data_IF_408689338805
#
_entry.id   IF_408689338805
#
_cell.length_a   1.000
_cell.length_b   1.000
_cell.length_c   1.000
_cell.angle_alpha   90.00
_cell.angle_beta   90.00
_cell.angle_gamma   90.00
#
_symmetry.space_group_name_H-M   'P 1'
#
loop_
_entity.id
_entity.type
_entity.pdbx_description
1 polymer ?
#
# COMPACT_ATOMS: atom_id res chain seq x y z
N UNK A 1 -12.95 5.65 7.22
CA UNK A 1 -12.08 4.65 7.57
C UNK A 1 -10.43 4.76 6.71
N UNK A 2 -9.77 4.58 8.01
CA UNK A 2 -8.18 4.68 6.94
C UNK A 2 -7.50 3.48 6.92
N UNK A 3 -6.97 2.63 5.84
CA UNK A 3 -6.13 1.47 5.91
C UNK A 3 -5.23 1.81 4.87
N UNK A 4 -4.16 1.48 5.66
CA UNK A 4 -2.38 1.38 5.32
C UNK A 4 -2.06 -0.18 4.64
N UNK A 5 -1.80 -0.38 3.63
CA UNK A 5 -1.49 -1.77 3.07
C UNK A 5 -0.20 -2.00 2.22
N UNK A 6 0.55 -3.47 2.57
CA UNK A 6 1.66 -3.70 1.97
C UNK A 6 1.91 -4.97 1.46
N UNK A 7 2.41 -5.80 0.83
CA UNK A 7 3.54 -7.01 0.77
C UNK A 7 4.48 -6.79 1.00
N UNK A 8 5.03 -8.35 1.29
CA UNK A 8 7.16 -8.28 1.34
C UNK A 8 7.25 -9.67 0.27
N UNK A 9 8.09 -9.79 0.60
CA UNK A 9 9.41 -11.47 -0.18
C UNK A 9 9.49 -12.03 0.92
N UNK A 10 9.85 -13.24 0.54
CA UNK A 10 10.17 -14.46 2.11
C UNK A 10 12.10 -13.93 2.44
N UNK A 11 12.50 -13.14 1.63
CA UNK A 11 14.12 -12.20 2.12
C UNK A 11 13.90 -11.03 2.64
N UNK A 12 12.82 -10.45 2.61
CA UNK A 12 12.69 -8.97 3.26
C UNK A 12 11.55 -8.93 4.71
N UNK A 13 10.68 -10.29 4.71
CA UNK A 13 10.26 -10.25 5.85
C UNK A 13 10.55 -10.24 7.31
N UNK A 14 11.42 -10.41 7.41
CA UNK A 14 12.75 -10.55 8.86
C UNK A 14 12.38 -8.67 8.83
N UNK A 15 12.65 -7.74 8.15
CA UNK A 15 12.82 -6.46 8.59
C UNK A 15 11.74 -6.03 8.04
N UNK A 16 10.59 -6.56 8.17
CA UNK A 16 9.07 -5.65 8.05
C UNK A 16 8.59 -4.71 9.31
N UNK A 17 9.48 -4.76 10.40
CA UNK A 17 9.25 -3.87 11.54
C UNK A 17 9.69 -2.65 11.54
N UNK A 18 10.30 -2.14 10.54
CA UNK A 18 11.23 -0.96 9.92
C UNK A 18 9.74 0.07 9.42
N UNK A 19 9.52 -0.86 8.34
CA UNK A 19 8.00 -0.47 7.40
C UNK A 19 7.03 -0.33 8.60
N UNK A 20 6.50 -1.07 9.65
CA UNK A 20 5.57 -1.12 10.47
C UNK A 20 5.72 0.25 11.37
N UNK A 21 6.89 0.40 11.95
CA UNK A 21 7.59 1.62 12.80
C UNK A 21 6.91 3.02 11.66
N UNK A 22 7.79 2.71 10.93
CA UNK A 22 7.48 3.92 10.16
C UNK A 22 6.13 4.23 10.06
N UNK A 23 5.05 3.39 9.64
CA UNK A 23 3.59 3.53 9.15
C UNK A 23 2.97 3.80 10.90
N UNK A 24 3.45 3.30 11.61
CA UNK A 24 3.31 3.31 13.30
C UNK A 24 3.45 4.81 14.47
N UNK A 25 4.60 5.69 13.14
CA UNK A 25 5.00 7.08 13.68
C UNK A 25 4.66 8.15 12.76
N UNK A 26 3.79 7.37 11.73
CA UNK A 26 3.19 9.04 11.10
C UNK A 26 2.09 10.12 11.82
N UNK A 27 2.23 11.37 11.51
CA UNK A 27 1.55 11.86 12.60
C UNK A 27 -0.07 11.92 12.30
N UNK A 28 -0.64 11.40 11.11
CA UNK A 28 -2.40 10.92 11.18
C UNK A 28 -1.83 9.49 10.75
N UNK A 29 -2.52 8.68 12.30
CA UNK A 29 -2.52 7.26 12.22
C UNK A 29 -3.59 6.63 11.35
N UNK A 30 -3.13 5.57 10.36
CA UNK A 30 -4.14 4.66 10.17
C UNK A 30 -5.43 3.97 11.20
N UNK A 31 -6.45 2.91 10.74
CA UNK A 31 -7.01 2.58 12.17
C UNK A 31 -6.86 0.98 11.74
N UNK A 32 -6.44 0.51 10.69
CA UNK A 32 -5.76 -0.40 10.60
C UNK A 32 -4.47 -0.53 9.48
N UNK A 33 -3.73 -1.87 9.77
CA UNK A 33 -2.13 -2.13 8.90
C UNK A 33 -2.65 -3.62 7.88
N UNK A 34 -2.51 -3.52 6.86
CA UNK A 34 -2.87 -4.92 6.44
C UNK A 34 -1.62 -5.73 5.88
N UNK A 35 -0.84 -6.49 6.17
CA UNK A 35 0.02 -6.71 5.51
C UNK A 35 0.02 -8.56 4.65
N UNK A 36 -0.31 -8.00 3.55
CA UNK A 36 -0.73 -9.29 2.29
C UNK A 36 0.31 -10.27 2.56
N UNK A 37 0.19 -11.44 2.43
CA UNK A 37 1.37 -12.60 2.11
C UNK A 37 0.42 -13.50 1.45
N UNK A 38 1.59 -13.62 -0.10
CA UNK A 38 0.74 -15.11 -0.47
C UNK A 38 1.29 -16.27 0.37
N UNK A 39 0.56 -17.32 -0.29
CA UNK A 39 0.93 -18.63 0.28
C UNK A 39 2.31 -19.15 0.51
N UNK A 40 2.99 -18.64 -0.92
CA UNK A 40 4.24 -18.96 -1.72
C UNK A 40 4.30 -17.72 -2.57
N UNK A 41 5.42 -17.58 -2.88
CA UNK A 41 5.99 -16.74 -3.40
C UNK A 41 6.55 -16.85 -4.70
N UNK A 42 5.68 -16.74 -6.20
CA UNK A 42 4.99 -18.13 -6.99
C UNK A 42 6.70 -17.84 -7.98
N UNK A 43 7.05 -16.78 -8.44
CA UNK A 43 8.45 -16.78 -9.05
C UNK A 43 9.60 -17.51 -8.57
N UNK A 44 9.56 -18.20 -7.27
CA UNK A 44 10.89 -18.49 -6.43
C UNK A 44 10.33 -19.92 -5.40
N UNK A 45 8.74 -19.87 -5.43
CA UNK A 45 8.22 -21.04 -4.65
C UNK A 45 8.35 -21.37 -3.29
N UNK A 46 9.44 -19.94 -2.57
CA UNK A 46 9.23 -20.12 -1.43
C UNK A 46 8.20 -20.08 -0.70
N UNK A 47 7.78 -20.37 0.71
CA UNK A 47 7.43 -20.12 1.74
C UNK A 47 7.80 -18.67 2.65
N UNK A 48 6.85 -18.25 3.77
CA UNK A 48 7.33 -16.98 3.97
C UNK A 48 7.39 -17.91 6.08
N UNK A 49 8.34 -17.22 6.08
CA UNK A 49 8.70 -17.38 7.65
C UNK A 49 7.97 -15.94 8.27
N UNK A 50 6.49 -16.36 8.87
CA UNK A 50 6.46 -15.03 9.62
C UNK A 50 6.77 -14.83 10.95
N UNK A 51 7.32 -13.50 11.38
CA UNK A 51 7.58 -13.53 12.23
C UNK A 51 7.00 -13.71 13.59
N UNK A 52 7.42 -13.78 15.02
CA UNK A 52 6.16 -14.34 16.20
C UNK A 52 5.78 -13.10 16.48
N UNK A 53 6.27 -12.10 16.38
CA UNK A 53 6.43 -10.95 17.29
C UNK A 53 6.02 -9.93 16.39
N UNK A 54 5.15 -10.07 15.45
CA UNK A 54 3.88 -9.02 14.12
C UNK A 54 3.43 -8.15 15.73
N UNK A 55 3.47 -6.72 15.56
CA UNK A 55 2.55 -5.82 16.43
C UNK A 55 1.08 -6.34 16.19
N UNK A 56 0.46 -5.60 17.55
CA UNK A 56 -1.04 -6.13 17.01
C UNK A 56 -1.63 -5.63 16.40
N UNK A 57 -1.20 -4.24 16.03
CA UNK A 57 -2.12 -3.47 15.13
C UNK A 57 -1.94 -4.20 13.61
N UNK A 58 -1.64 -5.13 13.42
CA UNK A 58 -1.11 -5.35 12.06
C UNK A 58 -2.32 -6.86 11.80
N UNK A 59 -3.18 -6.90 10.89
CA UNK A 59 -4.10 -7.90 10.33
C UNK A 59 -3.08 -8.75 9.10
N UNK A 60 -2.56 -9.59 9.38
CA UNK A 60 -1.95 -10.39 8.35
C UNK A 60 -3.27 -11.51 7.77
N UNK A 61 -2.93 -10.90 6.50
CA UNK A 61 -3.53 -11.59 5.46
C UNK A 61 -3.29 -12.80 4.08
N UNK A 62 -3.20 -13.74 4.67
CA UNK A 62 -2.66 -15.00 3.90
C UNK A 62 -4.09 -14.52 2.58
N UNK A 63 -2.98 -14.78 1.33
CA UNK A 63 -4.02 -14.94 -0.18
C UNK A 63 -3.58 -15.86 -0.53
N UNK A 64 -4.59 -16.62 -1.36
CA UNK A 64 -4.23 -17.49 -1.84
C UNK A 64 -3.21 -17.61 -3.39
N UNK A 65 -2.98 -15.98 -3.86
CA UNK A 65 -2.36 -16.20 -5.23
C UNK A 65 -1.96 -15.12 -4.84
N UNK A 66 -0.30 -14.87 -5.41
CA UNK A 66 0.77 -14.31 -5.76
C UNK A 66 0.62 -13.03 -7.09
N UNK A 67 0.27 -12.10 -6.68
CA UNK A 67 -0.11 -10.74 -7.51
C UNK A 67 1.08 -10.39 -8.01
N UNK A 68 2.27 -10.41 -7.46
CA UNK A 68 3.35 -9.64 -7.25
C UNK A 68 2.92 -8.88 -6.74
N UNK A 69 3.81 -7.18 -7.31
CA UNK A 69 3.59 -6.24 -7.10
C UNK A 69 1.63 -5.62 -6.39
N UNK A 70 1.34 -6.39 -7.11
CA UNK A 70 -0.30 -5.82 -6.89
C UNK A 70 -0.88 -7.13 -5.48
N UNK A 71 0.29 -7.42 -5.06
CA UNK A 71 -0.40 -8.27 -4.09
C UNK A 71 -0.55 -7.53 -2.63
N UNK A 72 -0.48 -6.03 -2.70
CA UNK A 72 -0.04 -5.08 -1.97
C UNK A 72 -1.89 -4.36 -2.32
N UNK A 73 -2.51 -4.46 -3.54
CA UNK A 73 -3.75 -4.17 -3.43
C UNK A 73 -4.69 -5.13 -3.50
N UNK A 74 -4.58 -5.95 -4.56
CA UNK A 74 -5.89 -6.65 -5.12
C UNK A 74 -6.33 -7.72 -3.58
N UNK A 75 -5.41 -8.37 -2.79
CA UNK A 75 -5.80 -9.08 -2.07
C UNK A 75 -6.54 -8.14 -0.68
N UNK A 76 -6.31 -7.36 -0.51
CA UNK A 76 -7.07 -5.92 0.35
C UNK A 76 -8.03 -5.66 -0.45
N UNK A 77 -8.49 -5.22 -1.13
CA UNK A 77 -9.82 -5.39 -1.57
C UNK A 77 -10.44 -5.95 -1.57
N UNK A 78 -10.42 -7.48 -1.48
CA UNK A 78 -11.32 -8.68 -1.44
C UNK A 78 -11.05 -8.71 0.07
N UNK A 79 -10.25 -8.65 0.81
CA UNK A 79 -10.55 -8.91 2.40
C UNK A 79 -11.31 -7.72 2.97
N UNK A 80 -11.19 -6.26 2.66
CA UNK A 80 -12.02 -5.62 2.55
C UNK A 80 -13.95 -5.27 2.45
N UNK A 81 -13.79 -5.97 1.80
CA UNK A 81 -15.25 -6.35 0.88
C UNK A 81 -15.41 -7.51 1.68
N UNK A 82 -15.30 -8.75 1.54
CA UNK A 82 -15.41 -9.60 2.44
C UNK A 82 -16.21 -9.50 3.63
N UNK A 83 -15.54 -8.79 4.40
CA UNK A 83 -15.07 -8.13 5.87
C UNK A 83 -16.16 -7.31 6.11
N UNK A 84 -17.03 -6.60 4.70
CA UNK A 84 -18.12 -5.66 5.09
C UNK A 84 -17.47 -4.40 5.69
N UNK A 85 -15.89 -3.68 4.68
CA UNK A 85 -15.78 -2.61 5.56
C UNK A 85 -16.52 -1.41 4.46
N UNK A 86 -16.98 -0.72 5.03
CA UNK A 86 -17.74 0.77 4.68
C UNK A 86 -16.99 1.27 2.74
N UNK A 87 -18.02 1.49 2.12
CA UNK A 87 -17.66 1.55 1.08
C UNK A 87 -16.51 2.90 0.75
N UNK A 88 -16.84 3.76 1.60
CA UNK A 88 -15.99 5.34 1.93
C UNK A 88 -14.35 4.67 2.21
N UNK A 89 -14.05 3.69 2.50
CA UNK A 89 -12.86 3.37 3.18
C UNK A 89 -11.57 3.50 2.61
N UNK A 90 -10.36 4.38 3.09
CA UNK A 90 -9.56 5.04 2.07
C UNK A 90 -8.59 3.70 2.46
N UNK A 91 -8.11 3.61 1.20
CA UNK A 91 -6.64 2.45 1.05
C UNK A 91 -5.49 3.29 0.98
N UNK A 92 -4.27 3.20 1.24
CA UNK A 92 -2.83 3.69 1.22
C UNK A 92 -1.99 2.89 1.11
N UNK A 93 -1.48 3.02 -0.34
CA UNK A 93 -0.70 1.77 -0.98
C UNK A 93 0.58 2.00 -0.54
N UNK A 94 1.82 1.46 0.40
CA UNK A 94 2.59 1.17 0.39
C UNK A 94 4.11 0.10 -0.03
N UNK A 95 5.07 0.54 0.15
CA UNK A 95 6.20 -0.59 -0.10
C UNK A 95 7.17 -0.97 1.36
N UNK A 96 7.13 -2.20 1.29
CA UNK A 96 8.14 -2.88 2.60
C UNK A 96 9.33 -2.16 2.37
N UNK A 97 10.15 -1.44 1.56
CA UNK A 97 11.49 -1.46 2.00
C UNK A 97 11.57 0.35 1.62
N UNK A 98 10.71 0.78 1.80
CA UNK A 98 10.38 2.37 2.24
C UNK A 98 10.84 2.67 3.45
N UNK A 99 11.24 3.71 4.05
CA UNK A 99 10.49 3.99 5.23
C UNK A 99 10.66 6.27 4.93
N UNK A 100 8.64 5.81 5.11
CA UNK A 100 8.57 6.89 4.99
C UNK A 100 8.29 8.27 5.66
N UNK A 101 8.52 9.62 5.22
CA UNK A 101 8.34 10.63 6.13
C UNK A 101 6.96 10.64 7.04
N UNK A 102 7.46 11.26 8.13
CA UNK A 102 6.12 11.13 9.35
C UNK A 102 4.95 11.95 9.12
N UNK A 103 4.49 12.51 7.93
CA UNK A 103 3.40 13.40 7.39
C UNK A 103 2.90 12.58 6.02
N UNK A 104 3.73 11.54 5.56
CA UNK A 104 3.61 11.41 4.52
C UNK A 104 1.42 10.68 3.96
N UNK A 105 1.09 9.97 5.10
CA UNK A 105 -0.06 9.76 5.38
C UNK A 105 -1.29 10.95 5.71
N UNK A 106 -0.42 11.74 6.67
CA UNK A 106 -1.54 13.34 6.70
C UNK A 106 -1.32 14.24 5.13
N UNK A 107 -0.51 14.17 4.38
CA UNK A 107 -0.60 14.53 3.10
C UNK A 107 -1.41 14.09 1.98
N UNK A 108 -1.30 12.56 2.08
CA UNK A 108 -2.33 11.84 0.87
C UNK A 108 -3.86 11.89 1.46
N UNK A 109 -4.13 12.35 2.94
CA UNK A 109 -5.33 12.37 3.11
C UNK A 109 -5.90 13.58 2.58
N UNK A 110 -4.95 14.71 2.95
CA UNK A 110 -5.53 15.48 2.89
C UNK A 110 -5.55 16.38 1.18
N UNK A 111 -4.66 15.91 0.34
CA UNK A 111 -5.09 15.84 -0.78
C UNK A 111 -6.34 15.18 -1.71
N UNK A 112 -6.56 14.01 -0.94
CA UNK A 112 -7.46 13.07 -1.51
C UNK A 112 -9.11 13.68 -1.84
N UNK A 113 -9.26 13.28 -2.94
CA UNK A 113 -10.72 14.07 -3.68
C UNK A 113 -11.85 12.65 -3.47
N UNK A 114 -11.69 11.60 -2.98
CA UNK A 114 -12.38 10.69 -2.97
C UNK A 114 -13.02 10.04 -4.07
N UNK A 115 -12.44 10.21 -5.07
CA UNK A 115 -12.69 10.39 -6.40
C UNK A 115 -11.62 9.53 -7.45
N UNK A 116 -10.58 10.26 -7.23
CA UNK A 116 -9.27 10.01 -8.34
C UNK A 116 -8.07 9.34 -6.93
N UNK A 117 -6.97 8.29 -7.81
CA UNK A 117 -6.05 8.14 -7.13
C UNK A 117 -5.16 9.25 -6.86
N UNK A 118 -4.61 9.25 -5.51
CA UNK A 118 -3.67 9.94 -5.24
C UNK A 118 -2.55 9.91 -5.29
N UNK A 119 -1.10 10.11 -5.41
CA UNK A 119 0.38 9.39 -5.15
C UNK A 119 1.36 11.01 -4.89
N UNK A 120 2.21 10.28 -4.00
CA UNK A 120 3.16 11.01 -4.21
C UNK A 120 4.14 11.70 -4.73
N UNK A 121 4.19 10.39 -6.19
CA UNK A 121 5.11 10.46 -7.22
C UNK A 121 4.44 10.10 -8.63
N UNK A 122 4.39 10.91 -10.14
CA UNK A 122 4.19 10.17 -10.95
C UNK A 122 4.55 10.91 -11.83
N UNK A 123 4.44 10.23 -13.35
CA UNK A 123 5.13 10.90 -14.13
C UNK A 123 4.34 10.61 -16.01
N UNK A 124 3.94 11.65 -16.95
CA UNK A 124 3.89 11.90 -17.99
C UNK A 124 4.66 10.89 -18.70
N UNK A 125 3.98 9.77 -20.25
CA UNK A 125 4.78 9.66 -21.63
C UNK A 125 4.97 10.45 -22.39
N UNK A 126 5.78 11.07 -22.56
CA UNK A 126 6.40 12.16 -23.75
C UNK A 126 7.36 11.74 -24.61
N UNK A 127 6.77 11.36 -25.67
CA UNK A 127 7.54 11.06 -27.43
C UNK A 127 8.43 10.08 -26.97
N UNK A 128 8.28 8.64 -26.05
CA UNK A 128 9.35 8.16 -25.83
C UNK A 128 10.51 8.19 -24.62
N UNK A 129 9.89 9.28 -23.98
CA UNK A 129 10.58 9.46 -22.30
C UNK A 129 9.22 9.88 -21.50
N UNK A 130 10.49 8.98 -20.39
CA UNK A 130 9.48 9.07 -18.99
C UNK A 130 9.86 10.86 -18.47
N UNK A 131 8.85 11.27 -18.27
CA UNK A 131 9.25 13.03 -17.76
C UNK A 131 8.19 12.99 -16.31
N UNK A 132 9.15 12.89 -15.16
CA UNK A 132 8.89 13.25 -13.86
C UNK A 132 7.94 14.82 -14.16
N UNK A 133 6.99 14.74 -12.94
CA UNK A 133 6.17 15.72 -12.46
C UNK A 133 6.42 16.09 -11.27
N UNK A 134 7.09 17.27 -11.04
CA UNK A 134 7.18 17.86 -9.75
C UNK A 134 6.66 19.01 -9.01
N UNK A 135 5.44 19.04 -9.73
CA UNK A 135 4.69 20.30 -9.50
C UNK A 135 3.51 19.55 -8.70
N UNK A 136 2.82 20.05 -7.60
CA UNK A 136 2.05 19.64 -6.45
C UNK A 136 0.41 19.43 -7.02
N UNK A 137 0.12 18.59 -7.21
CA UNK A 137 -1.49 18.26 -7.58
C UNK A 137 -2.08 18.33 -9.41
N UNK A 138 -0.58 17.72 -10.46
CA UNK A 138 -0.67 17.46 -11.54
C UNK A 138 -1.57 16.73 -11.68
N UNK A 139 -2.17 16.18 -12.25
CA UNK A 139 -2.44 14.90 -13.42
C UNK A 139 -1.18 14.26 -14.10
N UNK A 140 -1.16 12.81 -13.63
CA UNK A 140 -0.25 12.00 -14.05
C UNK A 140 -0.77 11.05 -15.03
N UNK A 141 -0.45 10.54 -15.60
CA UNK A 141 -0.71 9.23 -16.47
C UNK A 141 -0.51 8.10 -15.97
N UNK A 142 0.75 8.06 -15.12
CA UNK A 142 0.99 6.98 -13.68
C UNK A 142 1.87 7.56 -12.85
N UNK A 143 0.80 7.13 -11.71
CA UNK A 143 1.60 7.05 -10.43
C UNK A 143 2.60 5.83 -10.11
N UNK A 144 4.05 6.48 -9.82
CA UNK A 144 5.02 5.69 -8.60
C UNK A 144 4.26 4.62 -7.75
N UNK A 145 4.08 3.69 -7.40
CA UNK A 145 3.98 2.62 -6.36
C UNK A 145 4.64 2.75 -5.24
N UNK A 146 5.78 2.99 -5.14
CA UNK A 146 6.78 2.84 -4.13
C UNK A 146 7.02 3.93 -3.55
N UNK A 147 6.20 5.41 -3.70
CA UNK A 147 6.53 6.56 -2.71
C UNK A 147 4.99 6.76 -2.18
N UNK A 148 4.20 5.40 -2.11
CA UNK A 148 2.87 5.67 -1.88
C UNK A 148 1.83 6.49 -2.25
N UNK A 149 0.38 5.97 -2.74
CA UNK A 149 -0.72 6.52 -3.14
C UNK A 149 -2.09 6.13 -2.40
N UNK A 150 -2.98 7.04 -2.22
CA UNK A 150 -4.32 6.75 -1.88
C UNK A 150 -5.23 6.32 -2.72
N UNK A 151 -6.14 5.56 -2.30
CA UNK A 151 -7.44 5.56 -3.24
C UNK A 151 -8.75 5.23 -2.34
N UNK A 152 -9.94 4.70 -2.56
CA UNK A 152 -11.15 4.84 -2.40
C UNK A 152 -11.44 3.19 -2.60
N UNK A 153 -12.28 2.41 -1.22
CA UNK A 153 -12.68 1.12 -2.20
C UNK A 153 -13.40 0.89 -2.60
N UNK A 154 -14.43 1.94 -3.08
CA UNK A 154 -15.64 2.33 -4.13
C UNK A 154 -15.19 2.74 -5.32
N UNK A 155 -13.86 3.02 -6.06
CA UNK A 155 -13.25 2.48 -6.44
C UNK A 155 -13.25 1.33 -7.49
N UNK A 156 -13.20 0.79 -7.06
CA UNK A 156 -13.07 -0.56 -7.28
C UNK A 156 -14.65 -1.68 -6.96
N UNK A 157 -15.04 -1.49 -8.41
CA UNK A 157 -16.45 -2.11 -8.16
C UNK A 157 -16.68 -4.15 -8.48
#
# INVERSE_FOLDING_TARGET
MLIVSFTTIPSRIKYINNIIDSILNQTTKPNYILLNIPERLERTNQSYLIPDNLSEEIILNICKNDYGPATKLIPTIEYLKENHFPPDTKIIIVDDDIIYPDEMIENLVKFYDGINIFGCSGFNFTNFYLQSVLEHKSKVQVIEGYSGYICGLNYFK
#
